data_IF_227506168934
#
_entry.id   IF_227506168934
#
_cell.length_a   1.000
_cell.length_b   1.000
_cell.length_c   1.000
_cell.angle_alpha   90.00
_cell.angle_beta   90.00
_cell.angle_gamma   90.00
#
_symmetry.space_group_name_H-M   'P 1'
#
loop_
_entity.id
_entity.type
_entity.pdbx_description
1 polymer ?
#
# COMPACT_ATOMS: atom_id res chain seq x y z
N UNK A 1 -30.24 2.08 -11.45
CA UNK A 1 -29.56 2.46 -9.94
C UNK A 1 -28.76 3.13 -9.31
N UNK A 2 -29.43 4.64 -8.31
CA UNK A 2 -28.85 5.33 -7.84
C UNK A 2 -27.04 5.36 -7.39
N UNK A 3 -26.53 6.31 -8.03
CA UNK A 3 -24.90 6.44 -7.62
C UNK A 3 -24.89 7.47 -6.33
N UNK A 4 -24.03 6.78 -5.22
CA UNK A 4 -24.07 7.32 -4.06
C UNK A 4 -22.60 7.93 -4.01
N UNK A 5 -22.02 8.98 -2.96
CA UNK A 5 -20.56 9.42 -3.06
C UNK A 5 -20.12 9.38 -1.72
N UNK A 6 -19.11 8.82 -1.66
CA UNK A 6 -18.62 8.77 -0.08
C UNK A 6 -17.67 9.91 0.03
N UNK A 7 -17.84 10.50 1.25
CA UNK A 7 -17.30 11.73 1.75
C UNK A 7 -16.60 11.94 3.08
N UNK A 8 -16.98 10.50 3.47
CA UNK A 8 -15.73 10.17 4.40
C UNK A 8 -14.95 9.14 4.75
N UNK A 9 -14.26 8.61 5.33
CA UNK A 9 -13.88 6.79 5.51
C UNK A 9 -15.37 6.30 5.70
N UNK A 10 -15.97 5.48 5.26
CA UNK A 10 -17.10 4.61 4.92
C UNK A 10 -17.11 3.07 4.94
N UNK A 11 -17.43 2.16 5.95
CA UNK A 11 -17.99 1.12 5.65
C UNK A 11 -19.27 0.84 5.26
N UNK A 12 -19.00 -0.31 4.19
CA UNK A 12 -20.64 -0.49 3.17
C UNK A 12 -20.75 -2.03 3.42
N UNK A 13 -21.81 -2.08 4.06
CA UNK A 13 -22.75 -3.53 3.74
C UNK A 13 -23.38 -4.03 2.98
N UNK A 14 -23.45 -5.02 2.33
CA UNK A 14 -24.38 -5.76 1.69
C UNK A 14 -24.45 -7.08 1.97
N UNK A 15 -26.13 -7.45 1.68
CA UNK A 15 -26.74 -8.81 1.42
C UNK A 15 -27.11 -9.00 0.75
N UNK A 16 -27.44 -10.36 0.67
CA UNK A 16 -28.62 -10.33 -0.79
C UNK A 16 -29.86 -10.79 0.09
N UNK A 17 -31.06 -9.81 -0.09
CA UNK A 17 -32.46 -10.20 0.57
C UNK A 17 -33.07 -12.04 -0.26
N UNK A 18 -33.09 -12.63 0.59
CA UNK A 18 -33.68 -13.78 0.27
C UNK A 18 -34.82 -13.98 -0.29
N UNK A 19 -35.87 -15.02 -1.19
CA UNK A 19 -37.27 -14.95 -1.56
C UNK A 19 -37.97 -15.11 0.08
N UNK A 20 -37.35 -15.65 0.98
CA UNK A 20 -38.44 -15.66 2.38
C UNK A 20 -38.33 -15.15 3.50
N UNK A 21 -37.34 -13.69 2.71
CA UNK A 21 -37.37 -12.46 3.73
C UNK A 21 -36.54 -11.83 4.46
N UNK A 22 -35.17 -13.18 4.93
CA UNK A 22 -34.11 -13.06 5.15
C UNK A 22 -33.34 -12.26 4.29
N UNK A 23 -31.58 -12.56 5.01
CA UNK A 23 -30.90 -11.95 4.92
C UNK A 23 -29.98 -13.06 4.69
N UNK A 24 -28.92 -13.05 3.28
CA UNK A 24 -28.02 -14.30 3.26
C UNK A 24 -26.53 -13.95 4.13
N UNK A 25 -25.59 -13.39 3.79
CA UNK A 25 -24.29 -13.59 4.56
C UNK A 25 -24.19 -12.03 4.08
N UNK A 26 -23.52 -11.38 4.92
CA UNK A 26 -23.09 -9.77 5.13
C UNK A 26 -21.79 -10.01 4.22
N UNK A 27 -21.48 -9.27 3.33
CA UNK A 27 -20.83 -8.65 2.93
C UNK A 27 -19.98 -7.31 3.01
N UNK A 28 -18.72 -6.89 3.59
CA UNK A 28 -18.26 -5.86 4.07
C UNK A 28 -17.00 -5.32 3.88
N UNK A 29 -17.05 -3.93 3.31
CA UNK A 29 -15.63 -3.69 2.53
C UNK A 29 -16.06 -1.89 3.15
N UNK A 30 -14.40 -1.64 3.65
CA UNK A 30 -14.09 -0.43 4.54
C UNK A 30 -13.23 0.63 2.88
N UNK A 31 -14.16 1.77 2.83
CA UNK A 31 -13.32 2.60 1.82
C UNK A 31 -12.63 3.77 2.77
N UNK A 32 -11.48 3.70 2.49
CA UNK A 32 -10.40 5.14 3.13
C UNK A 32 -10.42 6.25 2.38
N UNK A 33 -11.43 7.25 3.39
CA UNK A 33 -10.78 8.28 2.16
C UNK A 33 -9.84 9.45 2.47
N UNK A 34 -8.89 9.69 1.49
CA UNK A 34 -7.44 10.05 2.04
C UNK A 34 -7.20 11.14 0.93
N UNK A 35 -6.63 11.94 1.18
CA UNK A 35 -5.96 13.13 0.04
C UNK A 35 -5.25 12.25 -1.22
N UNK A 36 -5.00 11.39 -1.50
CA UNK A 36 -4.43 10.56 -2.26
C UNK A 36 -5.37 10.12 -3.09
N UNK A 37 -6.28 10.18 -2.65
CA UNK A 37 -7.89 9.05 -3.96
C UNK A 37 -8.01 10.24 -4.95
N UNK A 38 -7.92 9.58 -5.95
CA UNK A 38 -8.86 10.14 -7.33
C UNK A 38 -7.00 11.07 -7.77
N UNK A 39 -6.37 10.76 -7.32
CA UNK A 39 -5.30 11.75 -7.77
C UNK A 39 -3.90 10.76 -8.94
N UNK A 40 -3.33 11.50 -9.37
CA UNK A 40 -2.10 10.37 -10.54
C UNK A 40 -1.01 9.56 -9.62
N UNK A 41 -0.81 8.49 -9.69
CA UNK A 41 0.24 7.95 -9.59
C UNK A 41 1.34 7.34 -10.55
N UNK A 42 2.60 7.23 -10.34
CA UNK A 42 3.34 6.82 -11.50
C UNK A 42 4.49 6.41 -10.81
N UNK A 43 4.90 5.31 -11.32
CA UNK A 43 5.92 4.05 -11.61
C UNK A 43 7.37 4.13 -11.54
N UNK A 44 8.36 4.55 -11.07
CA UNK A 44 9.54 4.30 -11.76
C UNK A 44 9.85 2.88 -11.53
N UNK A 45 9.50 2.13 -10.57
CA UNK A 45 9.61 0.67 -10.90
C UNK A 45 8.14 0.31 -10.63
N UNK A 46 8.07 -0.53 -12.20
CA UNK A 46 6.50 -1.34 -12.29
C UNK A 46 6.47 -2.57 -11.21
N UNK A 47 5.35 -2.71 -11.03
CA UNK A 47 4.70 -3.78 -9.66
C UNK A 47 5.28 -5.11 -11.25
N UNK A 48 4.93 -6.26 -10.77
CA UNK A 48 4.98 -7.17 -11.31
C UNK A 48 3.43 -7.73 -12.19
N UNK A 49 3.59 -7.81 -13.25
CA UNK A 49 2.10 -7.82 -14.02
C UNK A 49 1.42 -9.18 -13.45
N UNK A 50 1.75 -10.44 -12.51
CA UNK A 50 1.22 -11.03 -11.68
C UNK A 50 0.25 -10.46 -10.40
N UNK A 51 0.77 -9.34 -9.87
CA UNK A 51 0.44 -9.05 -8.76
C UNK A 51 0.51 -7.62 -9.14
N UNK A 52 -0.57 -7.26 -9.98
CA UNK A 52 -0.93 -5.43 -9.86
C UNK A 52 -1.84 -4.95 -9.37
N UNK A 53 -2.46 -5.85 -8.86
CA UNK A 53 -3.56 -5.73 -7.80
C UNK A 53 -4.68 -5.15 -8.95
N UNK A 54 -5.53 -3.52 -8.70
CA UNK A 54 -6.87 -3.51 -9.05
C UNK A 54 -6.22 -2.49 -10.36
N UNK A 55 -4.77 -2.82 -10.64
CA UNK A 55 -4.10 -1.78 -11.69
C UNK A 55 -4.15 -0.23 -11.19
N UNK A 56 -3.05 0.52 -11.92
CA UNK A 56 -2.39 1.67 -11.67
C UNK A 56 -2.67 2.11 -10.69
N UNK A 57 -3.92 2.50 -10.20
CA UNK A 57 -4.53 3.45 -9.06
C UNK A 57 -4.28 2.47 -7.64
N UNK A 58 -4.26 1.36 -7.70
CA UNK A 58 -4.27 0.00 -6.56
C UNK A 58 -3.93 0.68 -5.19
N UNK A 59 -2.92 1.80 -5.13
CA UNK A 59 -1.65 2.01 -3.70
C UNK A 59 -2.79 3.24 -3.27
N UNK A 60 -3.39 4.38 -4.01
CA UNK A 60 -4.23 5.27 -3.96
C UNK A 60 -5.75 5.20 -4.12
N UNK A 61 -6.51 3.85 -3.83
CA UNK A 61 -8.01 3.64 -4.06
C UNK A 61 -8.68 3.47 -3.04
N UNK A 62 -8.12 3.42 -2.04
CA UNK A 62 -8.69 3.39 -0.41
C UNK A 62 -8.81 2.09 -0.05
N UNK A 63 -8.69 0.97 -0.65
CA UNK A 63 -8.88 -0.08 -0.57
C UNK A 63 -7.44 -1.06 0.36
N UNK A 64 -7.70 -1.19 1.32
CA UNK A 64 -6.85 -2.31 2.12
C UNK A 64 -6.71 -3.40 2.05
N UNK A 65 -6.05 -4.44 1.40
CA UNK A 65 -5.49 -5.99 1.29
C UNK A 65 -5.77 -6.74 2.99
N UNK A 66 -6.28 -7.75 2.18
CA UNK A 66 -6.40 -8.84 3.83
C UNK A 66 -4.73 -9.53 3.38
N UNK A 67 -4.92 -10.46 4.74
CA UNK A 67 -3.20 -11.32 4.98
C UNK A 67 -3.52 -12.41 3.63
N UNK A 68 -4.74 -12.17 2.96
CA UNK A 68 -4.32 -13.12 1.24
C UNK A 68 -3.73 -12.22 0.12
N UNK A 69 -2.64 -12.75 -0.08
CA UNK A 69 -1.66 -11.75 -1.14
C UNK A 69 -2.04 -11.83 -2.32
N UNK A 70 -3.09 -13.01 -2.56
CA UNK A 70 -4.32 -13.39 -4.18
C UNK A 70 -5.05 -12.31 -4.05
N UNK A 71 -6.05 -11.69 -3.01
CA UNK A 71 -7.07 -10.97 -2.58
C UNK A 71 -7.49 -10.27 -3.67
N UNK A 72 -6.66 -9.86 -4.56
CA UNK A 72 -6.60 -8.45 -5.71
C UNK A 72 -6.42 -6.84 -5.31
N UNK A 73 -6.16 -6.57 -4.17
CA UNK A 73 -5.26 -5.67 -3.45
C UNK A 73 -4.05 -5.56 -3.25
N UNK A 74 -3.32 -6.25 -3.88
CA UNK A 74 -1.87 -5.92 -3.47
C UNK A 74 -1.16 -6.22 -5.01
N UNK A 75 -0.08 -4.85 -4.46
CA UNK A 75 0.83 -4.98 -5.80
C UNK A 75 2.29 -5.70 -5.29
N UNK A 76 3.26 -6.63 -6.35
CA UNK A 76 4.58 -7.23 -5.60
C UNK A 76 5.24 -6.50 -6.50
N UNK A 77 6.21 -6.54 -6.14
CA UNK A 77 7.02 -6.30 -6.81
C UNK A 77 8.73 -7.48 -6.03
N UNK A 78 9.46 -8.41 -7.53
CA UNK A 78 10.26 -9.21 -7.23
C UNK A 78 11.09 -8.71 -7.23
N UNK A 79 12.60 -9.03 -5.93
CA UNK A 79 13.85 -8.74 -5.90
C UNK A 79 13.95 -7.26 -6.68
N UNK A 80 13.27 -5.98 -6.73
CA UNK A 80 12.72 -4.84 -7.21
C UNK A 80 12.28 -3.76 -6.13
N UNK A 81 12.62 -2.57 -5.84
CA UNK A 81 12.13 -1.84 -4.97
C UNK A 81 10.69 -1.42 -5.27
N UNK A 82 9.78 -0.61 -4.64
CA UNK A 82 9.08 0.25 -4.62
C UNK A 82 9.08 1.22 -5.13
N UNK A 83 9.48 2.17 -6.14
CA UNK A 83 9.63 3.40 -6.25
C UNK A 83 8.47 4.05 -6.96
N UNK A 84 7.56 4.82 -5.98
CA UNK A 84 6.30 5.43 -6.83
C UNK A 84 6.65 6.88 -6.60
N UNK A 85 5.65 7.50 -7.21
CA UNK A 85 5.27 8.98 -7.01
C UNK A 85 4.12 9.64 -7.16
N UNK A 86 3.34 10.38 -6.37
CA UNK A 86 1.62 10.37 -6.10
C UNK A 86 1.88 12.14 -6.26
N UNK A 87 0.95 12.42 -7.39
CA UNK A 87 0.77 13.84 -7.60
C UNK A 87 -0.41 14.09 -7.40
N UNK A 88 -0.66 14.94 -6.06
CA UNK A 88 -1.82 15.34 -5.22
C UNK A 88 -2.37 16.51 -6.22
N UNK A 89 -2.05 16.84 -7.27
CA UNK A 89 -2.15 18.00 -8.23
C UNK A 89 -2.36 19.36 -7.93
N UNK A 90 -2.74 19.51 -6.68
CA UNK A 90 -2.14 21.09 -5.64
C UNK A 90 -1.13 20.76 -4.53
N UNK A 91 -0.68 21.68 -4.37
CA UNK A 91 0.07 21.55 -2.79
C UNK A 91 -0.28 21.70 -1.90
N UNK A 92 -0.58 20.94 -1.10
CA UNK A 92 -1.31 20.29 0.50
C UNK A 92 -0.64 20.06 1.62
N UNK A 93 -0.56 20.71 2.39
CA UNK A 93 0.12 20.39 4.00
C UNK A 93 -0.17 18.84 4.25
N UNK A 94 0.89 18.13 4.48
CA UNK A 94 0.60 16.62 4.63
C UNK A 94 1.12 16.84 6.17
N UNK A 95 -0.06 15.90 6.75
CA UNK A 95 0.03 15.73 8.37
C UNK A 95 1.16 14.54 8.76
N UNK A 96 0.79 13.32 7.66
CA UNK A 96 1.06 11.77 8.18
C UNK A 96 1.04 11.24 6.40
N UNK A 97 1.67 10.08 6.48
CA UNK A 97 1.38 9.21 5.66
C UNK A 97 1.69 7.63 6.19
N UNK A 98 1.03 6.80 6.08
CA UNK A 98 0.92 5.37 6.16
C UNK A 98 0.82 4.39 4.79
N UNK A 99 1.66 3.50 4.96
CA UNK A 99 1.89 2.91 3.85
C UNK A 99 1.55 1.14 4.41
N UNK A 100 0.73 0.84 3.67
CA UNK A 100 0.48 -0.54 3.88
C UNK A 100 1.61 -1.70 3.35
N UNK A 101 1.90 -2.81 4.06
CA UNK A 101 2.83 -3.56 3.74
C UNK A 101 2.29 -5.14 4.12
N UNK A 102 2.37 -6.31 3.27
CA UNK A 102 2.47 -7.71 3.86
C UNK A 102 3.96 -8.11 4.20
N UNK A 103 3.77 -9.07 5.30
CA UNK A 103 4.71 -9.84 5.49
C UNK A 103 3.98 -11.10 5.32
N UNK A 104 4.59 -12.47 4.93
CA UNK A 104 4.18 -13.75 4.72
C UNK A 104 5.23 -14.55 3.92
N UNK A 105 6.21 -15.02 4.78
CA UNK A 105 7.70 -16.03 4.80
C UNK A 105 6.97 -16.86 4.30
N UNK A 106 5.83 -17.60 4.29
CA UNK A 106 5.43 -18.63 3.43
C UNK A 106 5.42 -18.33 1.97
N UNK A 107 5.55 -17.07 1.49
CA UNK A 107 4.86 -16.62 0.38
C UNK A 107 6.12 -15.90 -0.39
N UNK A 108 7.42 -15.99 0.75
CA UNK A 108 8.76 -15.40 -0.34
C UNK A 108 8.11 -13.81 0.40
N UNK A 109 7.39 -13.62 0.88
CA UNK A 109 7.24 -12.06 0.97
C UNK A 109 7.45 -11.21 2.45
N UNK A 110 8.20 -10.14 2.18
CA UNK A 110 9.31 -9.66 3.45
C UNK A 110 8.57 -8.07 3.48
N UNK A 111 8.36 -8.07 4.59
CA UNK A 111 8.67 -6.64 4.72
C UNK A 111 10.12 -5.50 4.32
N UNK A 112 9.66 -4.68 3.26
CA UNK A 112 10.78 -4.03 2.93
C UNK A 112 12.10 -3.18 4.32
N UNK A 113 13.19 -3.33 3.95
CA UNK A 113 14.37 -3.04 4.75
C UNK A 113 14.39 -1.57 5.28
N UNK A 114 14.01 -0.48 4.18
CA UNK A 114 13.63 0.34 4.19
C UNK A 114 12.47 1.25 3.49
N UNK A 115 11.79 2.22 4.36
CA UNK A 115 10.69 2.84 3.44
C UNK A 115 11.68 4.22 3.79
N UNK A 116 11.41 4.99 2.98
CA UNK A 116 12.03 6.55 2.47
C UNK A 116 10.62 7.26 1.67
N UNK A 117 10.41 8.68 2.33
CA UNK A 117 9.33 9.49 1.72
C UNK A 117 10.05 10.40 1.43
N UNK A 118 10.06 11.48 0.08
CA UNK A 118 10.44 12.55 -0.13
C UNK A 118 9.26 13.58 -0.65
N UNK A 119 9.63 14.95 -0.54
CA UNK A 119 8.75 15.91 -0.76
C UNK A 119 9.18 16.58 -2.17
N UNK A 120 7.89 17.06 -3.15
CA UNK A 120 8.99 18.13 -3.94
C UNK A 120 6.93 18.87 -4.51
N UNK A 121 7.53 20.16 -4.74
CA UNK A 121 6.60 20.92 -5.50
C UNK A 121 6.39 21.00 -6.94
N UNK A 122 7.41 20.70 -7.16
CA UNK A 122 7.85 20.85 -9.48
C UNK A 122 7.75 19.39 -9.34
N UNK A 123 7.80 18.10 -8.51
CA UNK A 123 7.93 17.00 -9.56
C UNK A 123 9.47 16.62 -10.19
N UNK A 124 10.16 17.25 -9.88
CA UNK A 124 11.70 17.17 -9.87
C UNK A 124 12.76 16.88 -8.62
N UNK A 125 12.26 17.98 -7.53
CA UNK A 125 13.28 18.14 -6.91
C UNK A 125 13.14 17.94 -5.36
N UNK A 126 13.22 16.60 -5.17
CA UNK A 126 13.03 15.80 -4.13
C UNK A 126 13.53 16.27 -2.98
N UNK A 127 12.89 16.62 -1.78
CA UNK A 127 14.13 17.01 -0.28
C UNK A 127 12.98 17.03 1.08
N UNK A 128 13.64 17.09 2.32
CA UNK A 128 12.71 17.03 3.31
C UNK A 128 12.00 15.40 3.68
N UNK A 129 12.90 14.83 3.36
CA UNK A 129 12.34 13.49 3.58
C UNK A 129 12.58 12.53 4.75
N UNK A 130 11.79 11.46 4.81
CA UNK A 130 11.57 10.72 6.52
C UNK A 130 12.19 9.83 6.13
N UNK A 131 12.68 8.71 6.76
CA UNK A 131 13.56 7.00 6.44
C UNK A 131 12.76 6.56 7.45
N UNK A 132 12.43 5.43 7.46
CA UNK A 132 12.30 4.22 8.59
C UNK A 132 12.73 2.88 7.87
N UNK A 133 14.17 2.02 8.99
CA UNK A 133 14.51 1.12 8.91
C UNK A 133 13.82 -0.21 9.23
N UNK A 134 13.37 -1.08 8.90
CA UNK A 134 12.85 -2.00 9.72
C UNK A 134 13.61 -3.20 10.06
N UNK A 135 13.53 -3.60 11.45
CA UNK A 135 14.26 -4.47 11.44
C UNK A 135 14.32 -6.12 11.08
N UNK A 136 15.35 -6.41 10.53
CA UNK A 136 14.80 -8.06 9.95
C UNK A 136 14.52 -8.90 11.14
N UNK A 137 13.81 -9.51 11.05
CA UNK A 137 12.78 -10.53 11.68
C UNK A 137 13.40 -11.78 11.28
N UNK A 138 14.29 -12.36 12.56
CA UNK A 138 14.30 -13.59 12.61
C UNK A 138 13.25 -15.07 12.96
N UNK A 139 12.27 -14.50 13.11
CA UNK A 139 11.15 -15.43 13.74
C UNK A 139 10.06 -15.53 12.29
N UNK A 140 9.72 -16.36 12.26
CA UNK A 140 8.71 -17.31 10.99
C UNK A 140 7.43 -16.45 11.03
N UNK A 141 7.27 -15.08 10.15
CA UNK A 141 5.54 -15.13 9.78
C UNK A 141 4.99 -15.59 9.01
N UNK A 142 3.67 -16.34 9.21
CA UNK A 142 2.74 -16.96 8.33
C UNK A 142 1.88 -15.77 7.38
N UNK A 143 1.10 -14.84 7.66
CA UNK A 143 0.85 -13.90 7.09
C UNK A 143 0.81 -12.60 8.14
N UNK A 144 0.55 -11.38 8.01
CA UNK A 144 0.50 -10.43 8.26
C UNK A 144 0.49 -9.06 7.78
N UNK A 145 -0.36 -7.89 7.74
CA UNK A 145 -0.19 -7.18 7.33
C UNK A 145 0.14 -5.59 8.32
N UNK A 146 1.52 -4.80 7.74
CA UNK A 146 1.67 -4.09 8.60
C UNK A 146 1.89 -2.49 8.29
N UNK A 147 1.90 -1.77 8.78
CA UNK A 147 1.58 -0.34 8.84
C UNK A 147 2.62 0.42 9.20
N UNK A 148 3.27 1.26 7.69
CA UNK A 148 4.89 1.71 8.44
C UNK A 148 4.38 3.45 8.72
N UNK A 149 4.48 3.84 9.24
CA UNK A 149 3.30 5.19 9.31
C UNK A 149 4.65 6.52 9.75
N UNK A 150 4.69 7.45 9.27
CA UNK A 150 5.55 8.53 8.88
C UNK A 150 4.36 9.73 9.70
N UNK A 151 4.38 10.15 10.55
CA UNK A 151 3.89 11.42 11.64
C UNK A 151 4.08 12.21 11.72
N UNK A 152 3.45 13.28 11.58
CA UNK A 152 4.21 15.25 12.06
C UNK A 152 5.14 15.40 11.26
N UNK A 153 4.91 14.92 9.39
CA UNK A 153 5.48 16.07 8.46
C UNK A 153 5.66 17.05 8.50
N UNK A 154 4.59 17.50 8.99
CA UNK A 154 4.32 18.67 8.54
C UNK A 154 5.10 19.83 7.11
N UNK A 155 4.64 18.59 6.50
CA UNK A 155 5.57 19.79 4.91
C UNK A 155 4.46 19.96 3.86
N UNK A 156 4.28 20.79 3.28
CA UNK A 156 3.65 21.30 1.76
C UNK A 156 4.37 20.68 0.74
N UNK A 157 3.49 19.70 -0.14
CA UNK A 157 4.15 19.33 -1.26
C UNK A 157 2.66 19.07 -2.08
N UNK A 158 2.88 18.96 -3.65
CA UNK A 158 2.10 18.47 -4.32
C UNK A 158 2.68 17.01 -4.64
N UNK A 159 3.95 16.75 -4.97
CA UNK A 159 4.54 15.33 -5.26
C UNK A 159 5.03 15.37 -4.36
N UNK A 160 4.96 13.31 -3.66
CA UNK A 160 4.97 12.48 -2.41
C UNK A 160 5.75 11.47 -3.13
N UNK A 161 7.27 11.30 -3.18
CA UNK A 161 7.85 10.16 -3.64
C UNK A 161 8.12 9.17 -2.56
N UNK A 162 7.36 7.84 -2.81
CA UNK A 162 7.61 6.78 -1.83
C UNK A 162 8.84 5.92 -2.32
N UNK A 163 9.77 5.43 -1.65
CA UNK A 163 10.43 4.15 -2.03
C UNK A 163 10.75 3.31 -1.18
N UNK A 164 10.16 1.74 -1.42
CA UNK A 164 10.29 1.09 -0.32
C UNK A 164 11.29 -0.20 -0.91
N UNK A 165 12.52 -0.53 0.02
CA UNK A 165 13.83 -1.14 -0.75
C UNK A 165 13.57 -2.39 -0.36
N UNK A 166 13.92 -3.33 -1.28
CA UNK A 166 13.56 -4.86 -1.38
C UNK A 166 14.16 -5.93 -0.54
N UNK A 167 14.35 -6.67 0.12
CA UNK A 167 15.58 -7.39 0.62
C UNK A 167 16.25 -8.16 -0.21
N UNK A 168 15.86 -8.58 -1.92
CA UNK A 168 15.98 -9.20 -2.76
C UNK A 168 16.21 -10.39 -2.70
N UNK A 169 16.31 -11.33 -1.75
CA UNK A 169 16.46 -12.26 -1.42
C UNK A 169 16.16 -12.90 -0.15
N UNK A 170 15.69 -14.07 0.06
CA UNK A 170 15.28 -14.74 0.80
C UNK A 170 16.68 -14.93 2.47
N UNK A 171 16.54 -14.44 3.23
CA UNK A 171 17.48 -14.40 4.51
C UNK A 171 17.74 -16.04 4.58
N UNK A 172 19.19 -16.05 5.37
CA UNK A 172 19.93 -17.16 5.46
C UNK A 172 19.25 -18.51 6.32
N UNK A 173 17.87 -17.75 7.33
CA UNK A 173 17.58 -18.41 8.37
C UNK A 173 15.72 -19.02 7.44
N UNK A 174 15.40 -18.23 6.71
CA UNK A 174 14.55 -19.22 5.58
C UNK A 174 14.60 -19.96 4.67
N UNK A 175 13.33 -20.65 4.52
CA UNK A 175 13.74 -22.10 3.34
C UNK A 175 13.63 -22.46 2.44
N UNK A 176 13.49 -20.94 1.77
CA UNK A 176 13.83 -20.84 0.16
C UNK A 176 14.83 -19.65 0.36
N UNK A 177 16.28 -20.00 1.26
CA UNK A 177 17.38 -18.89 1.37
C UNK A 177 17.92 -19.13 0.10
N UNK A 178 18.16 -17.32 -0.07
CA UNK A 178 19.26 -17.22 -1.93
C UNK A 178 17.65 -17.23 -2.67
N UNK A 179 16.29 -17.78 -2.60
CA UNK A 179 15.59 -17.52 -3.80
C UNK A 179 15.33 -15.83 -3.80
N UNK A 180 14.20 -15.61 -4.63
CA UNK A 180 13.43 -14.55 -5.11
C UNK A 180 12.82 -13.78 -3.79
N UNK A 181 13.00 -12.52 -3.10
CA UNK A 181 12.28 -12.44 -1.83
C UNK A 181 11.44 -11.14 -2.76
N UNK A 182 10.15 -10.99 -2.28
CA UNK A 182 8.62 -9.82 -2.70
C UNK A 182 8.83 -8.74 -1.76
N UNK A 183 8.83 -7.34 -2.56
CA UNK A 183 7.52 -6.36 -1.62
C UNK A 183 6.39 -6.82 -1.82
N UNK A 184 5.16 -6.14 -0.86
CA UNK A 184 3.94 -6.28 -1.48
C UNK A 184 3.32 -5.24 -0.41
N UNK A 185 2.95 -4.50 -1.04
CA UNK A 185 1.75 -2.82 -0.93
C UNK A 185 0.61 -3.04 -1.10
N UNK A 186 -0.45 -2.50 -0.60
CA UNK A 186 -1.71 -2.35 -0.94
C UNK A 186 -2.49 -0.65 -0.51
N UNK A 187 -1.91 0.09 0.62
CA UNK A 187 -2.59 1.28 0.09
C UNK A 187 -1.48 2.25 0.58
N UNK A 188 -1.46 3.22 -0.01
CA UNK A 188 -1.08 4.45 0.91
C UNK A 188 -1.64 5.79 1.27
N UNK A 189 -2.31 5.98 2.32
CA UNK A 189 -2.86 6.59 2.90
C UNK A 189 -2.04 8.24 3.27
N UNK A 190 -2.91 9.29 3.16
CA UNK A 190 -2.28 10.50 2.83
C UNK A 190 -2.92 11.58 3.71
N UNK A 191 -2.82 12.40 4.85
CA UNK A 191 -3.85 13.33 5.59
C UNK A 191 -3.20 14.44 5.73
#
# INVERSE_FOLDING_TARGET
MSDFSIKETTTIRAALLQPDGTFGPISEKTFYLHNAIGNKISYNTKYADKYSGSGENNLINGLIGSVNHNDGYWQGWEREDMEIIIDLKESKKIKSITCGFLESHNSWIFLPKTVYVSFSRDGENFANGSVQKMKDGENYVSANRKEIIFENTNQFARYILIKAVNRRTCPSWHTGNGGDAWVFADEIVIE
#
